data_IF_776990405394
#
_entry.id   IF_776990405394
#
_cell.length_a   1.000
_cell.length_b   1.000
_cell.length_c   1.000
_cell.angle_alpha   90.00
_cell.angle_beta   90.00
_cell.angle_gamma   90.00
#
_symmetry.space_group_name_H-M   'P 1'
#
loop_
_entity.id
_entity.type
_entity.pdbx_description
1 polymer ?
#
# COMPACT_ATOMS: atom_id res chain seq x y z
N UNK A 1 -65.02 -54.02 -75.98
CA UNK A 1 -64.17 -54.71 -74.69
C UNK A 1 -65.12 -54.16 -73.75
N UNK A 2 -65.36 -54.93 -73.39
CA UNK A 2 -66.80 -55.06 -72.14
C UNK A 2 -66.78 -54.18 -71.18
N UNK A 3 -67.42 -52.91 -70.76
CA UNK A 3 -67.14 -52.41 -69.73
C UNK A 3 -67.39 -52.98 -68.42
N UNK A 4 -68.36 -54.22 -68.16
CA UNK A 4 -68.26 -54.71 -67.19
C UNK A 4 -67.02 -54.51 -66.50
N UNK A 5 -66.10 -55.46 -67.33
CA UNK A 5 -64.66 -55.82 -66.97
C UNK A 5 -63.90 -54.86 -66.59
N UNK A 6 -64.42 -53.15 -67.44
CA UNK A 6 -63.52 -52.53 -66.79
C UNK A 6 -64.23 -51.79 -65.48
N UNK A 7 -65.60 -51.65 -65.10
CA UNK A 7 -65.78 -51.79 -63.92
C UNK A 7 -65.60 -52.53 -62.97
N UNK A 8 -64.93 -53.83 -63.20
CA UNK A 8 -64.88 -54.47 -62.11
C UNK A 8 -63.47 -54.40 -61.50
N UNK A 9 -62.04 -54.17 -62.53
CA UNK A 9 -60.86 -53.55 -62.33
C UNK A 9 -60.92 -52.12 -61.66
N UNK A 10 -61.91 -51.44 -62.06
CA UNK A 10 -62.09 -50.24 -61.07
C UNK A 10 -62.40 -50.47 -59.65
N UNK A 11 -63.43 -51.05 -59.47
CA UNK A 11 -64.16 -51.22 -58.68
C UNK A 11 -62.56 -51.80 -57.48
N UNK A 12 -61.57 -53.02 -57.92
CA UNK A 12 -60.60 -53.74 -57.36
C UNK A 12 -59.77 -52.43 -56.62
N UNK A 13 -59.40 -51.60 -57.90
CA UNK A 13 -58.67 -50.52 -57.34
C UNK A 13 -58.81 -49.81 -56.75
N UNK A 14 -59.90 -49.22 -57.16
CA UNK A 14 -60.39 -48.39 -55.50
C UNK A 14 -60.81 -48.83 -54.02
N UNK A 15 -61.29 -50.83 -53.99
CA UNK A 15 -61.24 -51.10 -52.64
C UNK A 15 -59.62 -51.18 -52.11
N UNK A 16 -58.50 -51.85 -53.51
CA UNK A 16 -57.32 -51.56 -52.76
C UNK A 16 -56.77 -50.25 -52.46
N UNK A 17 -56.66 -49.23 -53.40
CA UNK A 17 -56.73 -47.72 -52.75
C UNK A 17 -57.25 -47.32 -51.14
N UNK A 18 -58.27 -47.68 -51.51
CA UNK A 18 -59.29 -47.46 -50.39
C UNK A 18 -58.63 -48.24 -48.69
N UNK A 19 -58.02 -49.44 -49.09
CA UNK A 19 -57.57 -50.34 -47.61
C UNK A 19 -56.09 -49.21 -47.80
N UNK A 20 -55.49 -48.78 -48.59
CA UNK A 20 -54.41 -48.52 -48.77
C UNK A 20 -54.56 -47.28 -47.76
N UNK A 21 -54.99 -46.02 -48.17
CA UNK A 21 -55.68 -44.99 -47.18
C UNK A 21 -55.72 -45.17 -46.11
N UNK A 22 -56.45 -46.54 -45.55
CA UNK A 22 -56.81 -46.66 -44.39
C UNK A 22 -55.56 -47.08 -43.23
N UNK A 23 -54.50 -47.81 -43.94
CA UNK A 23 -53.67 -48.20 -43.23
C UNK A 23 -52.67 -47.15 -42.81
N UNK A 24 -52.44 -46.20 -44.00
CA UNK A 24 -51.71 -44.73 -43.81
C UNK A 24 -51.90 -43.91 -42.61
N UNK A 25 -53.22 -43.74 -43.04
CA UNK A 25 -54.36 -42.88 -41.98
C UNK A 25 -53.83 -43.91 -40.22
N UNK A 26 -53.53 -45.00 -40.06
CA UNK A 26 -53.69 -45.88 -39.13
C UNK A 26 -52.79 -45.41 -38.27
N UNK A 27 -51.19 -45.53 -39.36
CA UNK A 27 -49.87 -45.30 -39.18
C UNK A 27 -49.67 -43.65 -38.80
N UNK A 28 -50.36 -42.69 -39.61
CA UNK A 28 -50.03 -41.54 -38.92
C UNK A 28 -50.45 -41.12 -38.00
N UNK A 29 -52.04 -42.02 -37.83
CA UNK A 29 -52.84 -41.59 -35.96
C UNK A 29 -51.80 -42.28 -35.15
N UNK A 30 -50.97 -43.40 -35.16
CA UNK A 30 -50.44 -43.58 -34.34
C UNK A 30 -49.16 -42.69 -33.99
N UNK A 31 -48.18 -42.52 -35.20
CA UNK A 31 -47.13 -41.32 -35.17
C UNK A 31 -47.14 -40.50 -34.53
N UNK A 32 -48.80 -40.07 -34.34
CA UNK A 32 -49.01 -38.67 -34.19
C UNK A 32 -49.32 -38.64 -32.14
N UNK A 33 -50.09 -40.01 -31.94
CA UNK A 33 -50.06 -40.16 -30.59
C UNK A 33 -48.47 -40.50 -29.59
N UNK A 34 -47.74 -41.17 -30.43
CA UNK A 34 -46.35 -41.62 -29.74
C UNK A 34 -45.72 -40.03 -29.37
N UNK A 35 -45.65 -39.09 -30.68
CA UNK A 35 -45.29 -37.95 -30.73
C UNK A 35 -45.67 -37.12 -29.48
N UNK A 36 -47.02 -36.92 -29.52
CA UNK A 36 -47.78 -36.68 -28.28
C UNK A 36 -47.22 -36.81 -26.94
N UNK A 37 -47.16 -37.93 -26.88
CA UNK A 37 -46.85 -38.52 -25.46
C UNK A 37 -45.07 -38.13 -24.89
N UNK A 38 -44.61 -37.92 -26.32
CA UNK A 38 -43.30 -37.48 -26.03
C UNK A 38 -42.87 -36.26 -25.52
N UNK A 39 -44.06 -35.33 -26.67
CA UNK A 39 -43.86 -33.99 -26.32
C UNK A 39 -44.61 -33.60 -24.50
N UNK A 40 -45.78 -34.74 -24.58
CA UNK A 40 -46.11 -34.29 -23.14
C UNK A 40 -45.19 -34.28 -21.91
N UNK A 41 -44.30 -35.55 -21.88
CA UNK A 41 -43.36 -36.00 -20.89
C UNK A 41 -42.32 -34.88 -21.05
N UNK A 42 -41.98 -34.39 -22.18
CA UNK A 42 -40.72 -33.42 -22.31
C UNK A 42 -41.40 -32.06 -21.67
N UNK A 43 -42.32 -31.92 -21.54
CA UNK A 43 -43.40 -30.21 -20.72
C UNK A 43 -43.26 -30.66 -19.24
N UNK A 44 -43.35 -31.78 -18.83
CA UNK A 44 -43.45 -32.36 -17.48
C UNK A 44 -41.58 -32.12 -17.09
N UNK A 45 -40.86 -32.72 -17.69
CA UNK A 45 -39.45 -32.83 -17.63
C UNK A 45 -38.92 -31.12 -17.42
N UNK A 46 -39.46 -30.57 -18.01
CA UNK A 46 -39.31 -28.86 -18.30
C UNK A 46 -39.91 -28.49 -17.07
N UNK A 47 -40.53 -28.68 -16.52
CA UNK A 47 -41.56 -28.17 -15.33
C UNK A 47 -40.56 -27.96 -14.00
N UNK A 48 -40.22 -29.97 -13.89
CA UNK A 48 -39.24 -30.07 -12.64
C UNK A 48 -38.52 -29.03 -12.78
N UNK A 49 -37.76 -29.03 -13.94
CA UNK A 49 -36.13 -28.48 -13.80
C UNK A 49 -36.50 -26.89 -13.47
N UNK A 50 -37.75 -26.27 -14.20
CA UNK A 50 -37.76 -25.00 -13.66
C UNK A 50 -38.27 -25.10 -11.93
N UNK A 51 -38.99 -25.80 -11.92
CA UNK A 51 -39.27 -25.92 -9.77
C UNK A 51 -37.62 -25.97 -9.22
N UNK A 52 -36.99 -26.83 -9.79
CA UNK A 52 -35.63 -26.79 -9.13
C UNK A 52 -34.91 -25.76 -9.04
N UNK A 53 -34.56 -25.03 -10.61
CA UNK A 53 -33.99 -23.97 -10.64
C UNK A 53 -34.67 -22.85 -9.30
N UNK A 54 -35.66 -22.61 -9.48
CA UNK A 54 -36.71 -21.64 -8.55
C UNK A 54 -36.18 -21.84 -6.89
N UNK A 55 -36.53 -23.29 -6.46
CA UNK A 55 -35.85 -23.67 -5.79
C UNK A 55 -34.06 -23.37 -4.93
N UNK A 56 -32.97 -23.33 -6.00
CA UNK A 56 -32.12 -23.16 -6.03
C UNK A 56 -31.28 -21.75 -5.84
N UNK A 57 -32.87 -20.55 -6.50
CA UNK A 57 -32.48 -19.59 -6.50
C UNK A 57 -33.10 -18.64 -5.24
N UNK A 58 -34.22 -19.39 -4.94
CA UNK A 58 -34.73 -19.26 -3.25
C UNK A 58 -33.70 -19.71 -1.95
N UNK A 59 -33.01 -20.77 -2.54
CA UNK A 59 -31.88 -21.13 -1.47
C UNK A 59 -30.60 -20.40 -1.42
N UNK A 60 -30.40 -19.70 -2.74
CA UNK A 60 -28.94 -19.03 -2.33
C UNK A 60 -29.30 -17.50 -2.19
N UNK A 61 -30.27 -17.09 -1.98
CA UNK A 61 -30.92 -16.17 -0.84
C UNK A 61 -31.21 -16.33 0.38
N UNK A 62 -30.35 -17.39 1.16
CA UNK A 62 -29.94 -17.43 2.02
C UNK A 62 -29.92 -16.48 3.32
N UNK A 63 -30.65 -16.43 4.66
CA UNK A 63 -29.59 -15.53 5.16
C UNK A 63 -28.22 -15.78 5.40
N UNK A 64 -27.85 -16.77 5.36
CA UNK A 64 -26.41 -16.96 5.91
C UNK A 64 -25.47 -16.16 4.61
N UNK A 65 -25.73 -15.96 3.17
CA UNK A 65 -25.41 -15.03 2.34
C UNK A 65 -24.96 -13.77 2.51
N UNK A 66 -26.48 -12.95 2.95
CA UNK A 66 -26.52 -11.90 3.14
C UNK A 66 -26.09 -11.23 4.34
N UNK A 67 -26.25 -12.42 5.65
CA UNK A 67 -25.02 -11.90 6.74
C UNK A 67 -23.91 -11.76 6.19
N UNK A 68 -22.97 -12.81 5.43
CA UNK A 68 -21.62 -12.59 4.72
C UNK A 68 -21.37 -11.40 4.19
N UNK A 69 -22.40 -11.11 3.38
CA UNK A 69 -22.17 -9.88 2.94
C UNK A 69 -22.30 -8.59 3.95
N UNK A 70 -22.90 -8.77 4.80
CA UNK A 70 -22.71 -7.82 5.92
C UNK A 70 -21.81 -7.76 6.75
N UNK A 71 -20.90 -9.03 6.94
CA UNK A 71 -20.10 -9.23 7.54
C UNK A 71 -18.76 -8.60 6.91
N UNK A 72 -18.37 -8.88 5.64
CA UNK A 72 -17.59 -8.04 5.17
C UNK A 72 -17.77 -6.75 4.91
N UNK A 73 -18.60 -6.32 4.55
CA UNK A 73 -18.85 -4.81 4.87
C UNK A 73 -18.47 -4.21 6.20
N UNK A 74 -18.80 -4.79 7.05
CA UNK A 74 -18.35 -4.65 8.67
C UNK A 74 -16.89 -4.33 8.71
N UNK A 75 -16.52 -5.35 7.95
CA UNK A 75 -14.85 -5.64 8.08
C UNK A 75 -14.15 -4.62 7.32
N UNK A 76 -14.77 -4.27 6.41
CA UNK A 76 -14.14 -3.49 5.55
C UNK A 76 -14.43 -2.15 6.02
N UNK A 77 -15.26 -1.27 7.18
CA UNK A 77 -15.68 -0.40 7.81
C UNK A 77 -14.27 -0.74 8.96
N UNK A 78 -14.00 -1.71 9.05
CA UNK A 78 -12.90 -1.58 10.45
C UNK A 78 -11.83 -1.53 9.72
N UNK A 79 -11.49 -1.83 8.84
CA UNK A 79 -10.32 -1.52 8.09
C UNK A 79 -9.45 -0.24 7.63
N UNK A 80 -11.04 0.31 7.18
CA UNK A 80 -10.79 2.12 6.82
C UNK A 80 -10.47 2.20 8.16
N UNK A 81 -11.22 2.51 9.55
CA UNK A 81 -11.26 3.19 10.74
C UNK A 81 -9.42 2.66 11.13
N UNK A 82 -9.09 1.94 11.00
CA UNK A 82 -7.50 0.79 11.45
C UNK A 82 -6.79 1.97 10.54
N UNK A 83 -6.80 2.00 9.31
CA UNK A 83 -6.04 3.04 9.08
C UNK A 83 -5.54 4.45 8.51
N UNK A 84 -7.54 5.25 9.08
CA UNK A 84 -7.26 6.27 10.07
C UNK A 84 -6.61 6.42 10.96
N UNK A 85 -6.56 6.10 12.19
CA UNK A 85 -5.94 5.57 13.10
C UNK A 85 -4.31 5.59 13.18
N UNK A 86 -4.07 4.75 12.25
CA UNK A 86 -2.11 4.24 11.18
C UNK A 86 -2.28 5.74 11.37
N UNK A 87 -2.59 6.88 10.08
CA UNK A 87 -2.32 7.86 10.19
C UNK A 87 -2.24 9.11 10.96
N UNK A 88 -3.17 9.14 12.08
CA UNK A 88 -3.44 9.81 12.78
C UNK A 88 -1.79 9.78 13.74
N UNK A 89 -1.55 7.97 14.36
CA UNK A 89 -0.15 7.68 14.89
C UNK A 89 0.75 8.25 13.99
N UNK A 90 1.04 8.43 13.35
CA UNK A 90 2.38 8.79 12.16
C UNK A 90 1.78 10.58 12.42
N UNK A 91 1.33 11.14 12.25
CA UNK A 91 1.02 12.31 12.11
C UNK A 91 2.06 12.41 13.86
N UNK A 92 0.95 12.35 14.83
CA UNK A 92 1.49 12.84 16.29
C UNK A 92 3.02 11.97 15.98
N UNK A 93 3.41 10.98 15.59
CA UNK A 93 5.00 10.85 15.51
C UNK A 93 5.53 11.75 14.86
N UNK A 94 5.14 12.24 14.12
CA UNK A 94 5.81 13.44 13.44
C UNK A 94 6.19 14.44 13.96
N UNK A 95 4.93 14.95 14.74
CA UNK A 95 4.80 16.23 15.87
C UNK A 95 5.67 16.31 16.83
N UNK A 96 5.51 14.98 17.90
CA UNK A 96 6.83 14.62 18.94
C UNK A 96 8.31 14.52 18.18
N UNK A 97 8.55 14.41 17.09
CA UNK A 97 9.95 14.41 16.51
C UNK A 97 10.64 16.11 16.34
N UNK A 98 9.37 16.77 15.54
CA UNK A 98 9.42 18.21 15.64
C UNK A 98 9.83 19.01 16.97
N UNK A 99 8.56 18.48 17.73
CA UNK A 99 9.08 19.08 19.34
C UNK A 99 10.98 18.70 20.06
N UNK A 100 11.13 17.71 19.64
CA UNK A 100 12.32 16.78 19.95
C UNK A 100 13.35 17.57 19.36
N UNK A 101 13.26 18.08 18.04
CA UNK A 101 14.29 18.96 17.03
C UNK A 101 14.16 19.96 17.72
N UNK A 102 13.06 21.25 18.04
CA UNK A 102 13.05 22.16 18.59
C UNK A 102 14.16 22.35 19.79
N UNK A 103 13.97 21.09 20.75
CA UNK A 103 14.28 21.01 22.21
C UNK A 103 16.33 20.45 22.07
N UNK A 104 16.38 20.11 20.66
CA UNK A 104 17.78 19.71 20.50
C UNK A 104 18.39 21.09 20.58
N UNK A 105 17.79 21.71 19.67
CA UNK A 105 18.58 22.69 18.82
C UNK A 105 18.12 23.76 20.03
N UNK A 106 17.38 24.02 20.78
CA UNK A 106 17.11 24.72 22.05
C UNK A 106 18.76 24.33 23.64
N UNK A 107 18.92 23.13 23.11
CA UNK A 107 20.01 22.53 23.79
C UNK A 107 21.07 22.92 23.43
N UNK A 108 21.57 22.91 21.83
CA UNK A 108 22.77 22.63 21.17
C UNK A 108 22.84 24.27 21.60
N UNK A 109 21.65 25.07 21.22
CA UNK A 109 21.98 26.63 21.43
C UNK A 109 22.82 27.35 22.71
N UNK A 110 22.23 26.46 23.65
CA UNK A 110 23.04 26.58 25.10
C UNK A 110 24.33 25.98 25.30
N UNK A 111 24.77 25.35 24.63
CA UNK A 111 26.04 24.30 24.34
C UNK A 111 26.57 25.55 23.68
N UNK A 112 26.43 26.31 22.95
CA UNK A 112 26.99 27.31 22.16
C UNK A 112 27.35 28.39 23.23
N UNK A 113 26.71 28.84 23.89
CA UNK A 113 26.67 29.62 24.81
C UNK A 113 28.09 29.51 25.94
N UNK A 114 27.61 27.84 26.62
CA UNK A 114 28.76 27.46 27.42
C UNK A 114 30.13 27.79 26.68
N UNK A 115 30.50 27.32 25.30
CA UNK A 115 31.40 26.78 24.37
C UNK A 115 31.91 28.53 24.44
N UNK A 116 31.08 29.59 24.19
CA UNK A 116 31.68 30.98 24.01
C UNK A 116 32.31 31.37 25.26
N UNK A 117 31.62 30.87 26.61
CA UNK A 117 31.89 31.07 27.90
C UNK A 117 33.32 30.49 28.58
N UNK A 118 33.08 29.44 27.70
CA UNK A 118 34.48 28.64 28.13
C UNK A 118 35.75 29.26 27.19
N UNK A 119 35.41 29.35 26.00
CA UNK A 119 36.03 29.83 24.95
C UNK A 119 36.73 31.43 25.01
N UNK A 120 36.27 32.41 26.39
CA UNK A 120 36.54 33.68 26.93
C UNK A 120 37.19 33.34 28.56
N UNK A 121 37.14 32.15 28.80
CA UNK A 121 37.78 31.88 29.67
C UNK A 121 39.11 31.52 29.49
N UNK A 122 39.35 30.42 28.17
CA UNK A 122 40.60 29.84 27.72
C UNK A 122 41.68 31.04 26.79
N UNK A 123 41.24 31.96 26.69
CA UNK A 123 41.29 33.41 26.07
C UNK A 123 42.30 33.90 27.33
N UNK A 124 41.31 34.09 27.97
CA UNK A 124 41.74 34.87 29.75
C UNK A 124 43.32 33.80 30.28
N UNK A 125 43.00 32.78 30.05
CA UNK A 125 43.85 31.55 30.96
C UNK A 125 45.31 31.59 30.16
N UNK A 126 45.01 31.80 28.32
CA UNK A 126 46.31 31.67 27.57
C UNK A 126 47.50 33.31 27.83
N UNK A 127 46.47 34.17 28.39
CA UNK A 127 47.03 35.59 28.42
C UNK A 127 47.74 35.33 30.10
N UNK A 128 47.24 34.79 30.93
CA UNK A 128 47.85 34.54 32.59
C UNK A 128 49.00 32.78 32.28
N UNK A 129 48.79 32.33 30.81
CA UNK A 129 50.07 31.25 30.94
C UNK A 129 51.51 31.95 30.35
N UNK A 130 51.34 33.19 29.76
CA UNK A 130 52.17 33.74 29.56
C UNK A 130 53.00 34.49 30.58
N UNK A 131 52.71 34.00 31.75
CA UNK A 131 53.60 34.40 32.82
C UNK A 131 54.13 32.84 33.78
N UNK A 132 54.93 32.63 33.49
CA UNK A 132 56.11 31.74 34.05
C UNK A 132 55.84 30.22 35.05
N UNK A 133 56.55 29.50 34.67
CA UNK A 133 56.44 28.55 35.94
C UNK A 133 55.60 26.73 35.72
N UNK A 134 56.36 25.66 35.83
CA UNK A 134 56.00 24.34 35.67
C UNK A 134 55.07 23.43 36.13
N UNK A 135 53.96 24.70 36.57
CA UNK A 135 53.00 23.72 36.72
C UNK A 135 51.70 24.03 35.56
N UNK A 136 52.75 24.14 34.34
CA UNK A 136 52.01 24.53 32.90
C UNK A 136 51.58 22.94 32.01
N UNK A 137 52.69 21.71 32.49
CA UNK A 137 52.28 20.83 31.41
C UNK A 137 51.04 20.12 31.80
N UNK A 138 50.09 19.78 33.34
CA UNK A 138 49.10 19.05 33.58
C UNK A 138 47.96 20.13 33.02
N UNK A 139 48.08 21.37 33.22
CA UNK A 139 47.62 22.63 32.50
C UNK A 139 47.33 22.42 30.96
N UNK A 140 48.58 22.34 30.34
CA UNK A 140 48.60 21.99 28.63
C UNK A 140 48.06 21.11 28.32
N UNK A 141 48.28 19.65 29.18
CA UNK A 141 47.48 18.31 28.96
C UNK A 141 45.87 18.87 29.11
N UNK A 142 45.81 19.37 30.16
CA UNK A 142 43.79 19.69 30.41
C UNK A 142 43.60 20.33 29.32
N UNK A 143 44.49 21.63 28.29
CA UNK A 143 43.61 22.69 27.88
C UNK A 143 43.93 21.88 26.58
N UNK A 144 45.02 20.89 25.73
CA UNK A 144 45.00 20.26 24.54
C UNK A 144 43.59 19.33 24.34
N UNK A 145 43.11 18.57 25.91
CA UNK A 145 42.11 17.66 25.98
C UNK A 145 40.81 18.36 26.03
N UNK A 146 40.90 19.74 26.88
CA UNK A 146 39.76 20.65 25.93
C UNK A 146 39.54 21.09 24.52
N UNK A 147 40.88 21.44 24.10
CA UNK A 147 40.81 21.85 22.91
C UNK A 147 40.09 20.81 21.77
N UNK A 148 40.82 19.25 22.07
CA UNK A 148 40.31 18.48 21.19
C UNK A 148 38.72 18.11 21.22
N UNK A 149 38.00 18.35 22.36
CA UNK A 149 36.56 17.97 22.65
C UNK A 149 36.01 19.41 21.99
N UNK A 150 36.78 20.12 22.21
CA UNK A 150 35.61 21.98 21.35
C UNK A 150 35.54 21.42 19.69
N UNK A 151 36.88 20.87 19.40
CA UNK A 151 36.93 20.39 17.63
C UNK A 151 36.22 19.98 17.58
N UNK A 152 36.18 18.26 18.12
CA UNK A 152 35.22 17.47 18.24
C UNK A 152 33.84 18.00 18.19
N UNK A 153 33.49 18.59 18.76
CA UNK A 153 32.20 19.28 19.43
C UNK A 153 31.64 20.45 18.29
N UNK A 154 32.97 20.64 17.63
CA UNK A 154 32.63 21.68 16.29
C UNK A 154 32.18 21.06 15.27
N UNK A 155 33.03 20.30 14.86
CA UNK A 155 32.97 19.32 13.54
C UNK A 155 31.66 18.63 13.55
N UNK A 156 31.32 18.27 14.99
CA UNK A 156 29.88 17.53 15.05
C UNK A 156 28.97 18.65 14.77
N UNK A 157 28.44 19.90 15.60
CA UNK A 157 27.55 20.67 14.54
C UNK A 157 27.91 20.82 12.95
N UNK A 158 28.90 21.16 12.88
CA UNK A 158 28.82 21.46 11.01
C UNK A 158 28.23 20.32 10.03
N UNK A 159 28.39 18.84 11.14
CA UNK A 159 27.84 17.70 10.03
C UNK A 159 26.49 18.03 10.57
N UNK A 160 25.74 18.07 11.69
CA UNK A 160 24.33 18.00 11.82
C UNK A 160 24.01 19.52 11.39
N UNK A 161 24.80 20.57 10.87
CA UNK A 161 24.05 21.75 10.04
C UNK A 161 23.80 21.44 8.79
N UNK A 162 24.91 20.04 8.12
CA UNK A 162 24.88 19.57 6.44
C UNK A 162 23.77 19.20 6.25
N UNK A 163 23.23 18.33 7.58
CA UNK A 163 22.24 17.35 7.67
C UNK A 163 20.51 18.30 7.79
N UNK A 164 20.65 18.91 8.41
CA UNK A 164 19.78 19.97 8.65
C UNK A 164 19.29 20.67 6.95
N UNK A 165 20.22 20.96 6.50
CA UNK A 165 20.48 21.77 5.27
C UNK A 165 19.47 20.50 3.91
N UNK A 166 20.22 19.32 4.13
CA UNK A 166 20.02 18.15 3.53
C UNK A 166 18.76 17.85 3.65
N UNK A 167 18.20 17.50 5.38
CA UNK A 167 16.63 17.10 5.23
C UNK A 167 15.48 17.85 4.57
N UNK A 168 16.14 19.61 4.70
CA UNK A 168 15.77 21.18 4.11
C UNK A 168 15.34 20.45 2.34
N UNK A 169 16.33 20.61 2.05
CA UNK A 169 16.30 20.13 0.46
C UNK A 169 15.83 18.85 0.10
N UNK A 170 15.29 18.01 0.85
CA UNK A 170 14.67 16.78 0.38
C UNK A 170 13.59 17.00 0.81
N UNK A 171 13.14 17.64 1.86
CA UNK A 171 12.01 17.96 2.01
C UNK A 171 11.10 19.09 0.68
N UNK A 172 11.70 19.89 0.46
CA UNK A 172 11.39 21.12 -0.48
C UNK A 172 11.51 19.91 -1.85
N UNK A 173 12.36 18.70 -1.78
CA UNK A 173 12.09 18.03 -3.34
C UNK A 173 10.91 17.08 -3.38
N UNK A 174 10.48 16.64 -2.22
CA UNK A 174 9.32 15.89 -2.05
C UNK A 174 8.12 16.32 -2.17
N UNK A 175 7.99 17.98 -1.52
CA UNK A 175 6.89 18.48 -1.31
C UNK A 175 6.07 19.04 -3.03
N UNK A 176 7.43 19.60 -4.07
CA UNK A 176 7.30 19.34 -5.31
C UNK A 176 7.60 18.77 -6.22
N UNK A 177 8.08 17.44 -6.26
CA UNK A 177 7.97 16.10 -6.97
C UNK A 177 6.50 15.88 -7.58
N UNK A 178 6.53 15.42 -8.40
CA UNK A 178 5.95 14.52 -9.58
C UNK A 178 5.93 12.97 -8.81
N UNK A 179 4.34 12.56 -8.10
CA UNK A 179 4.88 11.37 -7.56
C UNK A 179 5.08 9.97 -7.88
N UNK A 180 5.70 10.04 -9.19
CA UNK A 180 6.97 8.91 -9.83
C UNK A 180 8.25 9.45 -9.83
N UNK A 181 8.77 10.45 -9.21
CA UNK A 181 10.06 10.67 -8.96
C UNK A 181 10.03 10.59 -7.23
N UNK A 182 9.31 10.63 -6.48
CA UNK A 182 9.07 10.46 -4.97
C UNK A 182 10.26 9.25 -4.57
N UNK A 183 10.20 7.96 -5.30
CA UNK A 183 11.16 7.10 -4.68
C UNK A 183 12.30 6.86 -5.08
N UNK A 184 12.48 8.64 -6.07
CA UNK A 184 13.92 8.84 -6.45
C UNK A 184 14.50 9.24 -5.57
N UNK A 185 13.89 10.29 -4.65
CA UNK A 185 14.42 11.40 -3.84
C UNK A 185 14.71 10.46 -2.58
N UNK A 186 13.65 9.79 -2.56
CA UNK A 186 14.21 9.38 -1.30
C UNK A 186 15.55 7.79 -0.84
N UNK A 187 15.62 7.14 -2.47
CA UNK A 187 17.15 6.50 -2.77
C UNK A 187 17.94 7.53 -2.54
N UNK A 188 17.89 9.33 -3.31
CA UNK A 188 18.68 10.00 -2.95
C UNK A 188 18.98 10.27 -1.57
N UNK A 189 18.10 10.38 -0.58
CA UNK A 189 17.92 11.33 0.84
C UNK A 189 18.49 9.80 1.50
N UNK A 190 18.44 8.65 1.29
CA UNK A 190 18.93 7.70 2.05
C UNK A 190 20.12 7.55 1.84
N UNK A 191 21.21 8.01 0.68
CA UNK A 191 22.28 7.79 0.15
C UNK A 191 23.06 9.11 0.63
N UNK A 192 22.66 9.92 0.94
CA UNK A 192 23.56 11.25 1.31
C UNK A 192 23.35 10.96 3.09
N UNK A 193 22.06 10.23 3.54
CA UNK A 193 22.31 10.89 5.36
C UNK A 193 23.26 9.55 4.94
N UNK A 194 22.84 8.38 4.90
CA UNK A 194 23.95 6.89 5.16
C UNK A 194 25.73 8.06 5.49
N UNK A 195 26.01 8.76 4.01
CA UNK A 195 27.46 9.18 4.07
C UNK A 195 27.51 10.32 5.36
N UNK A 196 26.88 11.14 5.63
CA UNK A 196 26.65 11.61 6.98
C UNK A 196 26.97 11.11 8.06
N UNK A 197 26.36 9.91 8.22
CA UNK A 197 26.01 8.79 9.68
C UNK A 197 27.81 8.19 9.42
N UNK A 198 27.89 7.76 8.29
CA UNK A 198 29.53 7.74 8.79
C UNK A 198 30.42 8.39 8.86
N UNK A 199 30.59 9.54 8.53
CA UNK A 199 31.33 11.00 8.67
C UNK A 199 31.13 11.44 11.01
N UNK A 200 29.72 11.22 10.78
CA UNK A 200 29.85 10.84 12.61
C UNK A 200 30.24 9.69 12.98
N UNK A 201 29.82 8.58 12.07
CA UNK A 201 30.69 7.62 12.85
C UNK A 201 31.84 7.36 13.18
N UNK A 202 32.98 8.54 12.74
CA UNK A 202 34.55 9.16 13.04
C UNK A 202 34.28 10.02 14.41
N UNK A 203 33.49 10.54 15.00
CA UNK A 203 33.30 11.39 15.36
C UNK A 203 33.15 10.67 17.12
N UNK A 204 33.82 10.96 18.11
CA UNK A 204 33.29 10.85 19.46
C UNK A 204 31.88 11.16 19.86
N UNK A 205 31.01 11.93 19.37
CA UNK A 205 29.58 12.43 19.65
C UNK A 205 28.45 11.23 19.56
N UNK A 206 28.13 10.59 20.45
CA UNK A 206 26.95 9.62 20.68
C UNK A 206 25.72 10.03 19.56
N UNK A 207 25.71 11.65 20.33
CA UNK A 207 24.29 11.96 19.93
C UNK A 207 23.90 12.35 19.01
N UNK A 208 24.65 12.40 17.88
CA UNK A 208 24.95 12.78 16.31
C UNK A 208 24.59 11.93 15.64
N UNK A 209 25.58 10.90 16.05
CA UNK A 209 25.04 9.29 15.42
C UNK A 209 23.63 8.70 15.53
N UNK A 210 23.00 8.52 16.29
CA UNK A 210 21.73 8.42 16.80
C UNK A 210 20.88 9.26 16.24
N UNK A 211 20.94 10.97 15.71
CA UNK A 211 20.12 12.02 15.09
C UNK A 211 19.98 11.23 14.00
N UNK A 212 21.13 11.18 13.40
CA UNK A 212 21.41 11.01 11.90
C UNK A 212 20.64 9.46 12.00
N UNK A 213 20.77 9.20 12.15
CA UNK A 213 20.18 6.86 11.85
C UNK A 213 18.51 7.43 11.79
N UNK A 214 18.28 8.10 12.67
CA UNK A 214 17.18 8.02 13.19
C UNK A 214 16.24 8.52 11.95
N UNK A 215 17.11 9.89 11.14
CA UNK A 215 16.34 10.65 9.73
C UNK A 215 16.58 9.43 8.94
N UNK A 216 17.64 8.94 8.42
CA UNK A 216 18.15 7.51 7.94
C UNK A 216 17.15 6.76 7.81
N UNK A 217 16.59 6.20 9.08
CA UNK A 217 15.39 5.24 9.19
C UNK A 217 13.91 5.68 8.42
N UNK A 218 13.71 7.27 8.86
CA UNK A 218 12.51 7.73 8.77
C UNK A 218 12.43 7.59 6.35
N UNK A 219 13.70 8.09 6.34
CA UNK A 219 14.00 7.85 4.73
C UNK A 219 13.74 6.33 3.94
N UNK A 220 14.23 5.47 4.75
CA UNK A 220 14.10 3.80 4.51
C UNK A 220 12.89 3.51 4.71
N UNK A 221 12.19 4.16 5.83
CA UNK A 221 10.72 3.48 5.41
C UNK A 221 9.57 4.11 4.94
N UNK A 222 9.92 5.46 4.55
CA UNK A 222 9.14 6.26 3.59
C UNK A 222 9.41 5.03 2.18
N UNK A 223 10.78 5.04 1.99
CA UNK A 223 11.30 4.20 0.56
C UNK A 223 10.39 2.90 0.48
N UNK A 224 10.53 1.92 1.50
CA UNK A 224 9.40 1.26 1.44
C UNK A 224 7.57 1.31 1.46
N UNK A 225 7.31 2.13 1.82
CA UNK A 225 6.00 2.55 1.82
C UNK A 225 5.63 2.81 0.18
N UNK A 226 6.47 3.55 -0.64
CA UNK A 226 6.22 4.11 -2.01
C UNK A 226 6.66 2.76 -3.12
N UNK A 227 8.07 1.97 -2.53
CA UNK A 227 8.12 0.68 -2.99
C UNK A 227 7.09 -0.52 -3.39
N UNK A 228 6.00 -0.43 -2.08
CA UNK A 228 4.88 -1.19 -1.90
C UNK A 228 3.16 -0.35 -2.56
N UNK A 229 3.20 1.10 -2.29
CA UNK A 229 2.12 1.43 -2.78
C UNK A 229 2.16 1.49 -4.04
N UNK A 230 0.87 0.70 -4.56
CA UNK A 230 0.13 0.58 -6.53
C UNK A 230 0.00 2.33 -6.71
N UNK A 231 0.28 2.43 -8.09
CA UNK A 231 0.08 3.75 -8.52
C UNK A 231 -0.73 4.31 -8.13
N UNK A 232 -2.15 3.55 -8.52
CA UNK A 232 -3.64 4.83 -8.25
C UNK A 232 -3.57 4.89 -6.07
N UNK A 233 -2.33 4.29 -5.68
CA UNK A 233 -2.82 4.90 -3.79
C UNK A 233 -1.97 6.07 -3.78
N UNK A 234 -0.50 6.31 -4.67
CA UNK A 234 0.24 7.53 -4.78
C UNK A 234 -0.75 8.69 -5.64
N UNK A 235 -1.34 8.28 -6.63
CA UNK A 235 -2.29 9.34 -7.22
C UNK A 235 -3.12 9.65 -6.19
N UNK A 236 -4.10 9.26 -5.19
CA UNK A 236 -5.03 9.87 -4.48
C UNK A 236 -4.18 10.56 -2.99
N UNK A 237 -2.91 10.12 -2.84
CA UNK A 237 -2.22 10.81 -1.60
C UNK A 237 -2.40 12.38 -2.08
N UNK A 238 -2.26 12.44 -3.65
CA UNK A 238 -2.39 14.34 -4.21
C UNK A 238 -3.58 15.11 -4.22
N UNK A 239 -4.66 13.76 -3.88
CA UNK A 239 -5.70 14.74 -4.21
C UNK A 239 -6.31 14.83 -2.87
N UNK A 240 -5.67 14.48 -1.99
CA UNK A 240 -6.11 14.79 -0.33
C UNK A 240 -5.71 16.46 0.17
N UNK A 241 -5.24 16.80 -0.02
CA UNK A 241 -4.82 18.61 -0.15
C UNK A 241 -5.70 19.38 -0.26
#
# INVERSE_FOLDING_TARGET
MDVQLLLDRHGEALQKGSKQVLNTREEIRSLFTDTKKRYDSRIKEIRALETQRDQLQTGMRTPVFEQLEADIRATGIKIDEIDEQIIQLQLQKAELQKKRRTDLSKRDRHALKYQHALSKCTERLEELTGSDSGNSIKAAENVSSMLARQQAATDSLEIWNEVLALVDELDNEVNNAAPESLLEIFDKGVRKLQKQLNRAEETEVSVLKIAIAQELETYLTGRKLLANASKTQLQNLRNSK
#
